data_IF_798639021989
#
_entry.id   IF_798639021989
#
_cell.length_a   1.000
_cell.length_b   1.000
_cell.length_c   1.000
_cell.angle_alpha   90.00
_cell.angle_beta   90.00
_cell.angle_gamma   90.00
#
_symmetry.space_group_name_H-M   'P 1'
#
loop_
_entity.id
_entity.type
_entity.pdbx_description
1 polymer ?
#
# COMPACT_ATOMS: atom_id res chain seq x y z
N UNK A 1 -6.02 -22.38 23.39
CA UNK A 1 -4.47 -22.41 23.77
C UNK A 1 -3.73 -21.68 22.66
N UNK A 2 -4.03 -19.96 22.64
CA UNK A 2 -3.03 -19.28 23.13
C UNK A 2 -1.86 -19.54 24.06
N UNK A 3 -0.77 -19.00 23.53
CA UNK A 3 0.82 -18.81 23.20
C UNK A 3 1.56 -20.00 23.21
N UNK A 4 2.12 -20.38 22.11
CA UNK A 4 3.92 -20.56 21.72
C UNK A 4 4.12 -19.62 21.15
N UNK A 5 5.35 -18.99 21.74
CA UNK A 5 6.66 -19.14 22.32
C UNK A 5 7.29 -19.31 20.49
N UNK A 6 8.08 -17.99 20.48
CA UNK A 6 8.95 -17.95 19.00
C UNK A 6 10.15 -18.83 19.29
N UNK A 7 9.94 -20.23 18.23
CA UNK A 7 11.46 -20.72 17.74
C UNK A 7 11.89 -19.22 17.05
N UNK A 8 12.79 -18.91 16.75
CA UNK A 8 13.51 -18.41 15.99
C UNK A 8 13.04 -19.12 14.41
N UNK A 9 12.24 -18.43 13.62
CA UNK A 9 11.41 -19.50 12.28
C UNK A 9 12.66 -19.20 11.62
N UNK A 10 13.09 -20.28 10.69
CA UNK A 10 14.72 -20.21 10.23
C UNK A 10 14.92 -19.16 9.05
N UNK A 11 14.84 -18.05 9.46
CA UNK A 11 15.21 -16.68 8.31
C UNK A 11 15.93 -16.91 7.95
N UNK A 12 17.36 -17.70 8.12
CA UNK A 12 18.53 -18.27 7.66
C UNK A 12 18.39 -18.49 6.37
N UNK A 13 17.61 -20.10 6.83
CA UNK A 13 17.69 -21.02 5.87
C UNK A 13 16.62 -20.57 4.81
N UNK A 14 15.11 -19.82 5.00
CA UNK A 14 14.36 -19.08 4.09
C UNK A 14 14.92 -18.18 3.17
N UNK A 15 15.72 -17.42 4.03
CA UNK A 15 16.25 -16.54 3.34
C UNK A 15 17.33 -16.83 1.79
N UNK A 16 17.99 -17.96 2.15
CA UNK A 16 18.84 -18.77 1.53
C UNK A 16 18.07 -19.11 0.18
N UNK A 17 17.00 -19.79 0.40
CA UNK A 17 15.65 -20.34 -0.54
C UNK A 17 15.17 -18.77 -1.39
N UNK A 18 14.84 -18.39 -0.70
CA UNK A 18 14.19 -16.84 -1.58
C UNK A 18 15.09 -16.33 -2.32
N UNK A 19 16.42 -16.29 -2.03
CA UNK A 19 17.68 -15.38 -2.66
C UNK A 19 17.75 -16.48 -3.88
N UNK A 20 17.67 -17.72 -4.11
CA UNK A 20 17.93 -18.53 -4.93
C UNK A 20 16.69 -18.31 -6.04
N UNK A 21 15.70 -18.44 -5.60
CA UNK A 21 14.23 -17.93 -6.11
C UNK A 21 13.88 -16.62 -6.61
N UNK A 22 14.31 -15.87 -6.08
CA UNK A 22 14.03 -14.36 -6.69
C UNK A 22 14.94 -14.17 -7.56
N UNK A 23 16.22 -14.46 -7.59
CA UNK A 23 17.65 -14.68 -8.82
C UNK A 23 16.90 -15.22 -9.92
N UNK A 24 15.73 -16.02 -10.17
CA UNK A 24 15.26 -16.56 -11.31
C UNK A 24 14.00 -16.21 -11.54
N UNK A 25 13.62 -14.93 -10.83
CA UNK A 25 12.26 -14.03 -11.22
C UNK A 25 11.20 -14.27 -10.52
N UNK A 26 10.91 -15.07 -9.59
CA UNK A 26 10.19 -16.04 -8.19
C UNK A 26 9.74 -14.66 -7.87
N UNK A 27 8.20 -14.05 -8.15
CA UNK A 27 7.64 -12.99 -7.49
C UNK A 27 7.24 -12.94 -5.81
N UNK A 28 6.70 -14.02 -6.07
CA UNK A 28 6.22 -14.20 -4.09
C UNK A 28 8.30 -13.93 -3.59
N UNK A 29 9.18 -14.48 -4.21
CA UNK A 29 10.65 -14.50 -3.22
C UNK A 29 10.84 -12.94 -3.45
N UNK A 30 11.10 -12.67 -4.84
CA UNK A 30 11.18 -11.29 -4.71
C UNK A 30 10.77 -10.27 -3.65
N UNK A 31 9.61 -10.22 -3.56
CA UNK A 31 8.43 -9.94 -2.49
C UNK A 31 8.87 -10.15 -1.05
N UNK A 32 8.70 -11.43 -0.96
CA UNK A 32 10.22 -11.74 0.21
C UNK A 32 10.65 -11.59 0.99
N UNK A 33 11.89 -11.19 -0.20
CA UNK A 33 13.32 -10.72 0.21
C UNK A 33 13.24 -9.61 0.25
N UNK A 34 11.91 -8.51 -0.30
CA UNK A 34 12.23 -7.20 0.12
C UNK A 34 11.96 -7.09 1.84
N UNK A 35 10.63 -7.70 1.81
CA UNK A 35 9.56 -7.92 3.35
C UNK A 35 10.72 -7.88 4.38
N UNK A 36 11.66 -9.16 4.06
CA UNK A 36 12.68 -9.76 4.95
C UNK A 36 14.09 -8.37 5.36
N UNK A 37 14.60 -7.49 4.24
CA UNK A 37 14.96 -7.01 3.96
C UNK A 37 14.43 -5.57 5.17
N UNK A 38 13.26 -4.87 4.52
CA UNK A 38 12.50 -4.10 5.20
C UNK A 38 12.09 -4.08 6.48
N UNK A 39 12.58 -5.51 7.14
CA UNK A 39 12.32 -6.00 8.58
C UNK A 39 13.28 -6.36 9.30
N UNK A 40 14.51 -6.45 8.39
CA UNK A 40 15.37 -6.84 9.21
C UNK A 40 15.38 -8.41 9.96
N UNK A 41 14.24 -9.04 8.81
CA UNK A 41 14.12 -10.73 9.06
C UNK A 41 14.96 -12.03 8.64
N UNK A 42 16.26 -12.18 9.31
CA UNK A 42 17.20 -12.85 9.09
C UNK A 42 18.22 -12.85 8.64
N UNK A 43 18.23 -10.56 8.09
CA UNK A 43 19.22 -10.10 7.52
C UNK A 43 19.18 -8.68 8.47
N UNK A 44 19.89 -8.32 8.37
CA UNK A 44 20.56 -6.88 8.49
C UNK A 44 19.45 -5.73 8.33
N UNK A 45 18.53 -5.24 9.05
CA UNK A 45 17.30 -4.03 8.42
C UNK A 45 18.49 -3.31 7.23
N UNK A 46 17.63 -3.22 5.73
CA UNK A 46 18.22 -2.54 4.87
C UNK A 46 17.29 -1.98 3.59
N UNK A 47 16.85 -1.15 3.58
CA UNK A 47 15.49 -0.30 3.13
C UNK A 47 16.17 -0.35 1.65
N UNK A 48 17.01 -0.27 1.20
CA UNK A 48 17.96 0.20 -0.29
C UNK A 48 17.93 -1.54 -0.78
N UNK A 49 17.89 -2.51 -0.15
CA UNK A 49 17.93 -3.87 -0.40
C UNK A 49 16.44 -4.21 -0.73
N UNK A 50 15.70 -3.67 0.33
CA UNK A 50 14.71 -3.97 0.19
C UNK A 50 13.66 -3.20 -0.83
N UNK A 51 14.03 -1.92 -1.13
CA UNK A 51 13.20 -0.90 -2.43
C UNK A 51 13.64 -1.71 -4.05
N UNK A 52 15.05 -2.31 -3.67
CA UNK A 52 15.44 -3.24 -5.23
C UNK A 52 14.56 -4.56 -5.11
N UNK A 53 14.49 -4.94 -4.32
CA UNK A 53 13.55 -6.33 -4.32
C UNK A 53 12.23 -5.99 -4.46
N UNK A 54 11.60 -5.09 -3.75
CA UNK A 54 10.35 -4.68 -4.56
C UNK A 54 9.60 -3.80 -6.04
N UNK A 55 11.08 -3.34 -6.13
CA UNK A 55 10.89 -3.21 -7.76
C UNK A 55 10.80 -4.50 -8.52
N UNK A 56 11.47 -5.04 -8.66
CA UNK A 56 11.69 -6.37 -9.10
C UNK A 56 10.20 -6.81 -9.51
N UNK A 57 9.65 -7.23 -8.57
CA UNK A 57 8.32 -7.91 -7.65
C UNK A 57 7.12 -6.95 -8.46
N UNK A 58 7.24 -5.67 -8.11
CA UNK A 58 6.12 -4.61 -8.92
C UNK A 58 6.06 -4.71 -10.26
N UNK A 59 7.23 -4.59 -11.10
CA UNK A 59 7.47 -4.46 -12.18
C UNK A 59 6.66 -5.53 -12.70
N UNK A 60 6.69 -7.09 -11.96
CA UNK A 60 5.46 -8.21 -12.68
C UNK A 60 4.39 -7.89 -11.92
N UNK A 61 4.09 -6.88 -11.82
CA UNK A 61 2.40 -6.58 -11.16
C UNK A 61 1.95 -6.99 -9.78
N UNK A 62 3.07 -6.99 -8.62
CA UNK A 62 2.95 -7.87 -7.75
C UNK A 62 2.14 -6.49 -6.80
N UNK A 63 0.94 -6.46 -5.96
CA UNK A 63 0.30 -5.57 -5.88
C UNK A 63 0.81 -5.17 -4.46
N UNK A 64 1.21 -6.12 -3.60
CA UNK A 64 1.83 -5.93 -2.36
C UNK A 64 3.09 -4.99 -2.32
N UNK A 65 4.30 -5.47 -3.93
CA UNK A 65 5.23 -4.65 -3.59
C UNK A 65 5.15 -3.47 -4.17
N UNK A 66 4.01 -3.14 -5.22
CA UNK A 66 3.60 -1.60 -4.95
C UNK A 66 3.32 -0.96 -4.21
N UNK A 67 2.25 -1.27 -3.65
CA UNK A 67 2.25 -0.54 -2.11
C UNK A 67 3.12 -0.63 -1.47
N UNK A 68 4.18 -1.50 -1.09
CA UNK A 68 5.66 -1.29 -0.03
C UNK A 68 6.31 -0.02 -1.23
N UNK A 69 6.54 -0.01 -2.28
CA UNK A 69 6.75 0.72 -2.80
C UNK A 69 6.61 2.17 -2.79
N UNK A 70 5.36 2.45 -2.80
CA UNK A 70 4.53 3.26 -2.67
C UNK A 70 4.20 4.39 -1.46
N UNK A 71 4.32 3.58 -0.01
CA UNK A 71 5.35 3.57 0.70
C UNK A 71 6.68 4.06 1.67
N UNK A 72 7.27 3.69 0.90
CA UNK A 72 8.81 3.34 1.02
C UNK A 72 8.94 5.04 0.45
N UNK A 73 8.12 5.34 -1.05
CA UNK A 73 8.60 6.91 -1.89
C UNK A 73 8.14 8.01 -0.89
N UNK A 74 6.88 7.46 -0.35
CA UNK A 74 5.99 8.31 0.81
C UNK A 74 6.81 8.73 1.85
N UNK A 75 7.67 7.91 2.60
CA UNK A 75 7.92 8.27 3.98
C UNK A 75 9.78 8.46 3.71
N UNK A 76 10.20 8.13 2.85
CA UNK A 76 11.73 8.25 2.29
C UNK A 76 12.47 7.23 3.10
N UNK A 77 11.89 6.07 3.27
CA UNK A 77 12.63 4.82 3.52
C UNK A 77 13.50 4.06 2.20
N UNK A 78 14.96 4.14 2.68
CA UNK A 78 16.25 3.80 1.16
C UNK A 78 15.89 4.41 -0.03
N UNK A 79 15.10 5.43 0.03
CA UNK A 79 14.88 6.27 -1.16
C UNK A 79 14.81 7.57 -1.03
N UNK A 80 14.78 9.29 -1.47
CA UNK A 80 14.37 10.46 -1.07
C UNK A 80 12.56 10.41 -1.23
N UNK A 81 12.29 11.14 -0.25
CA UNK A 81 10.68 10.85 -0.30
C UNK A 81 10.57 11.56 -1.63
N UNK A 82 9.38 10.65 -2.08
CA UNK A 82 8.38 11.40 -3.39
C UNK A 82 7.85 10.73 -3.60
N UNK A 83 6.76 12.23 -3.11
CA UNK A 83 5.40 12.13 -2.94
C UNK A 83 4.28 11.32 -4.52
N UNK A 84 5.51 12.16 -5.36
CA UNK A 84 4.56 11.88 -7.15
C UNK A 84 4.95 10.54 -7.56
N UNK A 85 6.50 9.69 -7.09
CA UNK A 85 6.87 8.76 -7.21
C UNK A 85 5.68 7.63 -6.47
N UNK A 86 4.99 8.36 -4.93
CA UNK A 86 4.49 7.39 -4.04
C UNK A 86 3.02 7.24 -4.23
N UNK A 87 2.19 8.34 -5.27
CA UNK A 87 1.08 8.42 -5.88
C UNK A 87 1.04 7.28 -6.70
N UNK A 88 2.23 6.99 -7.95
CA UNK A 88 2.12 6.25 -9.00
C UNK A 88 1.99 4.84 -8.10
N UNK A 89 2.86 4.53 -7.45
CA UNK A 89 2.73 2.83 -6.99
C UNK A 89 1.24 3.07 -6.16
N UNK A 90 0.89 3.85 -5.66
CA UNK A 90 -0.23 3.44 -4.47
C UNK A 90 -1.86 3.26 -5.73
N UNK A 91 -1.58 4.46 -6.93
CA UNK A 91 -2.60 4.05 -7.83
C UNK A 91 -2.61 2.71 -8.31
N UNK A 92 -1.59 1.77 -9.16
CA UNK A 92 -1.67 0.53 -9.13
C UNK A 92 -1.94 -0.26 -8.55
N UNK A 93 -1.21 -0.21 -7.35
CA UNK A 93 -1.88 -1.46 -6.09
C UNK A 93 -2.98 -1.15 -5.61
N UNK A 94 -3.87 0.36 -6.14
CA UNK A 94 -5.02 0.47 -5.72
C UNK A 94 -6.26 0.00 -6.64
N UNK A 95 -5.79 0.17 -7.96
CA UNK A 95 -6.62 -0.42 -9.21
C UNK A 95 -6.53 -1.60 -8.94
N UNK A 96 -5.78 -2.67 -8.64
CA UNK A 96 -5.84 -4.35 -8.06
C UNK A 96 -6.80 -4.14 -6.95
N UNK A 97 -7.70 -3.45 -6.37
CA UNK A 97 -8.03 -3.70 -5.56
C UNK A 97 -7.72 -3.28 -3.78
N UNK A 98 -6.16 -2.98 -3.86
CA UNK A 98 -5.33 -3.61 -2.42
C UNK A 98 -6.10 -1.89 -1.53
N UNK A 99 -7.02 -2.24 -0.74
CA UNK A 99 -7.54 -1.52 0.24
C UNK A 99 -6.73 -0.48 0.61
N UNK A 100 -5.80 -0.89 1.11
CA UNK A 100 -4.44 0.16 1.71
C UNK A 100 -4.02 0.87 0.96
N UNK A 101 -3.77 0.56 -0.12
CA UNK A 101 -3.38 1.32 -1.47
C UNK A 101 -4.16 2.39 -1.75
N UNK A 102 -6.03 2.38 -1.55
CA UNK A 102 -7.07 2.69 -2.05
C UNK A 102 -6.75 3.96 -0.58
N UNK A 103 -6.64 3.53 0.66
CA UNK A 103 -6.88 4.07 1.64
C UNK A 103 -5.46 5.54 1.93
N UNK A 104 -4.63 4.97 1.50
CA UNK A 104 -3.07 5.75 1.40
C UNK A 104 -3.64 7.02 -0.02
N UNK A 105 -4.25 6.60 -1.16
CA UNK A 105 -4.58 7.78 -2.09
C UNK A 105 -5.14 8.89 -1.64
N UNK A 106 -6.29 8.45 -0.61
CA UNK A 106 -7.47 8.76 0.07
C UNK A 106 -6.65 10.58 0.75
N UNK A 107 -5.59 9.57 1.36
CA UNK A 107 -4.88 10.35 2.59
C UNK A 107 -3.90 11.12 1.64
N UNK A 108 -3.10 10.90 0.69
CA UNK A 108 -2.36 12.05 -0.40
C UNK A 108 -3.36 13.21 -1.16
N UNK A 109 -4.57 12.67 -1.66
CA UNK A 109 -5.44 13.76 -2.09
C UNK A 109 -6.19 14.67 -1.00
N UNK A 110 -6.58 14.11 0.28
CA UNK A 110 -6.87 14.86 1.50
C UNK A 110 -5.62 16.19 1.73
N UNK A 111 -4.01 15.81 1.57
CA UNK A 111 -3.23 16.38 2.40
C UNK A 111 -2.27 16.75 0.59
N UNK A 112 -2.78 17.19 -0.55
CA UNK A 112 -2.09 17.65 -1.53
C UNK A 112 -0.51 16.98 -1.58
N UNK A 113 -0.88 15.59 -1.30
CA UNK A 113 0.98 15.28 -1.18
C UNK A 113 1.21 14.49 -3.03
N UNK A 114 1.85 15.42 -3.61
CA UNK A 114 2.51 14.86 -4.62
C UNK A 114 0.89 14.95 -6.05
N UNK A 115 0.04 15.66 -5.54
CA UNK A 115 -1.33 15.85 -6.31
C UNK A 115 -1.52 17.00 -5.74
N UNK A 116 -2.83 18.16 -6.55
CA UNK A 116 -3.74 18.88 -5.61
C UNK A 116 -4.69 17.95 -4.62
N UNK A 117 -4.43 19.35 -3.33
CA UNK A 117 -5.87 18.86 -2.82
C UNK A 117 -7.29 18.43 -3.17
N UNK A 118 -7.86 17.41 -3.23
CA UNK A 118 -9.27 17.15 -3.52
C UNK A 118 -9.85 15.75 -2.43
N UNK A 119 -11.38 16.82 -1.98
CA UNK A 119 -11.78 16.50 -0.76
C UNK A 119 -12.96 15.32 -1.56
N UNK A 120 -13.39 15.47 -2.76
CA UNK A 120 -14.36 14.21 -3.43
C UNK A 120 -13.15 13.01 -4.18
N UNK A 121 -12.16 13.55 -4.09
CA UNK A 121 -10.87 12.43 -4.18
C UNK A 121 -10.71 11.57 -3.23
N UNK A 122 -10.49 12.37 -2.54
CA UNK A 122 -10.20 11.93 -1.14
C UNK A 122 -11.23 11.03 -0.32
N UNK A 123 -12.62 11.44 -0.08
CA UNK A 123 -14.22 10.87 0.34
C UNK A 123 -14.48 8.72 -0.93
N UNK A 124 -13.50 9.67 -2.10
CA UNK A 124 -14.24 8.70 -2.84
C UNK A 124 -13.19 7.22 -2.44
N UNK A 125 -11.54 7.50 -2.43
CA UNK A 125 -10.95 6.65 -2.18
C UNK A 125 -10.54 6.10 -0.59
N UNK A 126 -11.32 6.51 0.24
CA UNK A 126 -11.98 6.49 1.29
C UNK A 126 -13.07 5.57 1.39
N UNK A 127 -14.20 5.73 0.89
CA UNK A 127 -15.33 4.73 0.48
C UNK A 127 -14.82 4.22 0.52
N UNK A 128 -14.21 3.51 -0.64
CA UNK A 128 -13.80 2.30 -1.60
C UNK A 128 -13.20 1.53 -0.42
N UNK A 129 -11.74 1.83 0.11
CA UNK A 129 -10.93 1.26 1.16
C UNK A 129 -12.00 0.63 2.13
N UNK A 130 -12.81 1.16 2.62
CA UNK A 130 -13.78 0.93 3.57
C UNK A 130 -14.91 -0.47 3.10
N UNK A 131 -14.70 -0.26 1.98
CA UNK A 131 -16.06 -1.54 1.33
C UNK A 131 -15.02 -2.65 1.12
N UNK A 132 -14.02 -2.18 0.87
CA UNK A 132 -12.63 -3.69 0.06
C UNK A 132 -11.91 -4.18 1.63
N UNK A 133 -11.88 -3.01 2.97
CA UNK A 133 -11.72 -3.89 4.04
C UNK A 133 -12.29 -5.30 4.27
N UNK A 134 -11.69 -6.35 4.32
CA UNK A 134 -12.28 -7.41 5.45
C UNK A 134 -12.17 -7.27 6.83
N UNK A 135 -11.52 -6.95 7.33
CA UNK A 135 -10.97 -7.02 8.64
C UNK A 135 -11.90 -5.19 8.97
N UNK A 136 -12.70 -5.80 10.59
CA UNK A 136 -13.23 -4.69 11.27
C UNK A 136 -12.57 -2.84 11.18
N UNK A 137 -11.38 -3.26 12.26
CA UNK A 137 -10.95 -2.34 12.54
C UNK A 137 -9.52 -1.20 11.31
N UNK A 138 -9.20 -1.43 10.20
CA UNK A 138 -9.09 -0.80 9.35
C UNK A 138 -10.63 -0.45 8.81
N UNK A 139 -11.34 -1.37 8.55
CA UNK A 139 -12.96 -0.61 7.80
C UNK A 139 -12.90 0.55 8.31
N UNK A 140 -12.94 0.97 9.81
CA UNK A 140 -13.73 1.29 11.29
C UNK A 140 -12.87 2.99 10.99
N UNK A 141 -11.29 2.51 10.38
CA UNK A 141 -10.53 3.49 10.46
C UNK A 141 -10.84 4.21 8.90
N UNK A 142 -10.94 3.40 8.02
CA UNK A 142 -11.39 4.14 6.78
C UNK A 142 -12.76 5.00 6.49
N UNK A 143 -13.63 4.11 7.13
CA UNK A 143 -15.06 4.87 7.37
C UNK A 143 -15.13 6.29 8.24
N UNK A 144 -14.48 6.07 9.20
CA UNK A 144 -14.15 7.60 10.40
C UNK A 144 -13.33 8.72 9.17
N UNK A 145 -12.53 7.68 8.68
CA UNK A 145 -11.84 8.94 7.93
C UNK A 145 -12.49 9.61 6.94
N UNK A 146 -13.14 8.72 6.18
CA UNK A 146 -14.01 9.30 5.14
C UNK A 146 -15.44 10.16 5.66
N UNK A 147 -16.26 9.91 6.57
CA UNK A 147 -17.25 10.68 7.46
C UNK A 147 -16.42 11.51 8.02
N UNK A 148 -15.33 12.00 8.16
CA UNK A 148 -14.25 13.20 8.70
C UNK A 148 -14.25 14.19 7.75
N UNK A 149 -13.74 13.74 6.94
CA UNK A 149 -13.89 14.32 5.06
C UNK A 149 -15.09 14.84 4.44
N UNK A 150 -16.34 13.75 4.89
CA UNK A 150 -17.40 14.92 4.39
C UNK A 150 -18.13 15.39 5.60
N UNK A 151 -17.83 15.81 6.41
CA UNK A 151 -17.98 17.02 7.19
C UNK A 151 -17.56 18.40 6.82
N UNK A 152 -16.83 18.34 5.75
CA UNK A 152 -16.17 19.49 5.65
C UNK A 152 -17.03 20.18 3.66
N UNK A 153 -17.76 18.64 3.56
CA UNK A 153 -18.10 18.74 1.84
C UNK A 153 -19.80 19.20 2.24
N UNK A 154 -20.17 19.83 0.66
CA UNK A 154 -21.33 19.76 0.41
C UNK A 154 -21.95 18.63 0.22
N UNK A 155 -23.32 18.69 0.30
CA UNK A 155 -24.42 17.41 -0.50
C UNK A 155 -23.36 16.90 -2.09
N UNK A 156 -23.49 17.92 -2.72
CA UNK A 156 -23.00 17.89 -4.00
C UNK A 156 -22.08 17.10 -3.95
N UNK A 157 -20.84 17.97 -3.58
CA UNK A 157 -19.29 17.33 -3.06
C UNK A 157 -19.53 15.74 -3.15
N UNK A 158 -20.79 15.31 -2.06
CA UNK A 158 -20.41 13.90 -1.37
C UNK A 158 -21.19 13.13 -3.12
N UNK A 159 -22.28 13.85 -3.44
CA UNK A 159 -22.94 12.71 -4.64
C UNK A 159 -22.08 12.70 -6.24
N UNK A 160 -21.24 13.99 -6.18
CA UNK A 160 -20.28 13.92 -7.10
C UNK A 160 -19.25 12.59 -6.81
N UNK A 161 -18.72 12.49 -5.60
CA UNK A 161 -17.80 11.44 -4.89
C UNK A 161 -18.08 10.02 -5.35
N UNK A 162 -19.84 9.84 -4.91
CA UNK A 162 -20.49 8.24 -5.17
C UNK A 162 -20.73 8.46 -6.09
N UNK A 163 -20.91 8.98 -7.36
CA UNK A 163 -20.95 9.14 -8.69
C UNK A 163 -19.65 8.38 -9.58
N UNK A 164 -18.03 9.00 -9.36
CA UNK A 164 -17.33 8.84 -9.84
C UNK A 164 -16.82 7.34 -9.21
N UNK A 165 -17.12 7.52 -8.57
CA UNK A 165 -16.88 5.69 -7.63
C UNK A 165 -17.45 4.79 -7.90
N UNK A 166 -18.35 5.00 -8.93
CA UNK A 166 -19.62 4.01 -9.29
C UNK A 166 -19.35 3.52 -11.29
N UNK A 167 -18.27 4.96 -11.16
CA UNK A 167 -17.77 5.09 -12.81
C UNK A 167 -16.40 4.15 -13.06
N UNK A 168 -15.61 4.38 -11.64
CA UNK A 168 -14.19 3.56 -11.49
C UNK A 168 -14.45 1.84 -11.63
N UNK A 169 -15.80 1.72 -11.17
CA UNK A 169 -15.83 -0.01 -10.99
C UNK A 169 -16.58 -0.29 -12.46
N UNK A 170 -16.22 0.27 -13.21
CA UNK A 170 -16.74 0.17 -14.63
C UNK A 170 -15.55 -0.08 -15.78
N UNK A 171 -14.10 0.44 -15.23
CA UNK A 171 -13.30 0.18 -15.93
C UNK A 171 -12.24 -0.87 -15.79
#
# INVERSE_FOLDING_TARGET
>A
YFKGRGVPRDYAAALTWYRLAATQGDIDAQFNLGVMYAHGQGVPRDYTAALTWFRLAAAQEDGDAQLNLGVMYHKGEGVPRDYTAALTWFRLAAAQGLAEAQYNLGVMYLHGQGIAQDEVQAYLWFDRAAATYTTTPERNEAVTTRDSVAAHMTPAQIAEAQQRAREWKRQ
#
